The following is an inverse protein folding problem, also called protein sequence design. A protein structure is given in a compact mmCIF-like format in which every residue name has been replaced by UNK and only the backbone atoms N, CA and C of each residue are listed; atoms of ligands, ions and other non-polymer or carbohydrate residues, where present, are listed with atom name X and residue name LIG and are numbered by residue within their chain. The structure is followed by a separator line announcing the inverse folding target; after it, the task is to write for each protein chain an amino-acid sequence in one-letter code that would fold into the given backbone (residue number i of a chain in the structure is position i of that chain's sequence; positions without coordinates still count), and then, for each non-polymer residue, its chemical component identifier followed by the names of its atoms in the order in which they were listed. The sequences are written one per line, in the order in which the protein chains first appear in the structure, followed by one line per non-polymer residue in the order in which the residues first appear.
data_IF_573436942914
#
_entry.id   IF_573436942914
#
_cell.length_a   1.000
_cell.length_b   1.000
_cell.length_c   1.000
_cell.angle_alpha   90.00
_cell.angle_beta   90.00
_cell.angle_gamma   90.00
#
_symmetry.space_group_name_H-M   'P 1'
#
loop_
_entity.id
_entity.type
_entity.pdbx_description
1 polymer ?
2 non-polymer ?
3 non-polymer ?
4 non-polymer ?
5 water ?
#
# COMPACT_ATOMS: atom_id res chain seq x y z
N UNK A 2 12.98 7.70 -16.44
CA UNK A 2 12.43 6.36 -16.62
C UNK A 2 11.06 6.41 -17.29
N UNK A 3 10.82 5.47 -18.20
CA UNK A 3 9.56 5.45 -18.93
C UNK A 3 8.39 5.01 -18.07
N UNK A 4 8.65 4.36 -16.93
CA UNK A 4 7.57 3.92 -16.06
C UNK A 4 6.91 5.07 -15.33
N UNK A 5 7.65 6.17 -15.11
CA UNK A 5 7.08 7.35 -14.48
C UNK A 5 6.35 8.25 -15.46
N UNK A 6 6.31 7.88 -16.75
CA UNK A 6 5.51 8.62 -17.72
C UNK A 6 4.03 8.43 -17.43
N UNK A 7 3.25 9.47 -17.67
CA UNK A 7 1.84 9.49 -17.34
C UNK A 7 0.99 9.47 -18.60
N UNK A 8 -0.14 8.75 -18.54
CA UNK A 8 -1.13 8.79 -19.60
C UNK A 8 -1.80 10.16 -19.61
N UNK A 9 -2.69 10.37 -20.58
CA UNK A 9 -3.42 11.64 -20.65
C UNK A 9 -4.48 11.71 -19.56
N UNK A 10 -5.17 10.60 -19.31
CA UNK A 10 -6.16 10.57 -18.23
C UNK A 10 -5.49 10.73 -16.88
N UNK A 11 -4.32 10.12 -16.69
CA UNK A 11 -3.59 10.27 -15.44
C UNK A 11 -3.15 11.72 -15.23
N UNK A 12 -2.62 12.34 -16.29
CA UNK A 12 -2.17 13.72 -16.18
C UNK A 12 -3.35 14.66 -15.90
N UNK A 13 -4.50 14.39 -16.51
CA UNK A 13 -5.68 15.21 -16.25
C UNK A 13 -6.16 15.05 -14.81
N UNK A 14 -6.13 13.82 -14.29
CA UNK A 14 -6.60 13.59 -12.92
C UNK A 14 -5.64 14.17 -11.91
N UNK A 15 -4.33 14.11 -12.18
CA UNK A 15 -3.36 14.71 -11.28
C UNK A 15 -3.48 16.23 -11.30
N UNK A 16 -3.68 16.82 -12.48
CA UNK A 16 -3.87 18.26 -12.56
C UNK A 16 -5.16 18.70 -11.89
N UNK A 17 -6.22 17.90 -12.03
CA UNK A 17 -7.48 18.21 -11.37
C UNK A 17 -7.35 18.13 -9.85
N UNK A 18 -6.60 17.14 -9.37
CA UNK A 18 -6.36 17.04 -7.93
C UNK A 18 -5.59 18.25 -7.41
N UNK A 19 -4.53 18.63 -8.10
CA UNK A 19 -3.76 19.80 -7.69
C UNK A 19 -4.58 21.08 -7.76
N UNK A 20 -5.47 21.18 -8.74
CA UNK A 20 -6.32 22.37 -8.85
C UNK A 20 -7.28 22.46 -7.68
N UNK A 21 -7.92 21.34 -7.32
CA UNK A 21 -8.82 21.34 -6.17
C UNK A 21 -8.05 21.52 -4.87
N UNK A 22 -6.79 21.06 -4.82
CA UNK A 22 -6.02 21.17 -3.59
C UNK A 22 -5.59 22.60 -3.31
N UNK A 23 -5.36 23.41 -4.35
CA UNK A 23 -4.96 24.79 -4.17
C UNK A 23 -6.05 25.63 -3.52
N UNK A 24 -7.31 25.23 -3.64
CA UNK A 24 -8.42 25.98 -3.09
C UNK A 24 -8.72 25.66 -1.63
N UNK A 25 -7.88 24.86 -0.97
CA UNK A 25 -8.20 24.35 0.35
C UNK A 25 -7.72 25.30 1.45
N UNK A 26 -6.42 25.57 1.49
CA UNK A 26 -5.87 26.42 2.53
C UNK A 26 -5.46 25.64 3.76
N UNK A 27 -5.20 26.39 4.83
CA UNK A 27 -4.72 25.80 6.07
C UNK A 27 -5.83 24.98 6.73
N UNK A 28 -5.54 23.72 6.99
CA UNK A 28 -6.52 22.82 7.59
C UNK A 28 -6.63 23.06 9.09
N UNK A 29 -7.86 23.12 9.59
CA UNK A 29 -8.14 23.29 11.00
C UNK A 29 -9.16 22.25 11.44
N UNK A 30 -9.08 21.87 12.71
CA UNK A 30 -9.88 20.75 13.20
C UNK A 30 -11.38 21.01 13.10
N UNK A 31 -11.81 22.22 13.45
CA UNK A 31 -13.24 22.53 13.46
C UNK A 31 -13.85 22.60 12.06
N UNK A 32 -13.04 22.50 11.01
CA UNK A 32 -13.54 22.55 9.64
C UNK A 32 -13.92 21.18 9.09
N UNK A 33 -13.95 20.15 9.93
CA UNK A 33 -14.19 18.79 9.50
C UNK A 33 -15.42 18.22 10.19
N UNK A 34 -16.28 17.55 9.40
CA UNK A 34 -17.40 16.79 9.93
C UNK A 34 -17.20 15.32 9.59
N UNK A 35 -17.32 14.46 10.60
CA UNK A 35 -17.10 13.04 10.37
C UNK A 35 -18.26 12.45 9.59
N UNK A 36 -17.93 11.57 8.65
CA UNK A 36 -18.92 10.86 7.85
C UNK A 36 -18.98 9.38 8.23
N UNK A 37 -17.83 8.71 8.23
CA UNK A 37 -17.76 7.30 8.59
C UNK A 37 -16.31 6.95 8.85
N UNK A 38 -16.10 5.75 9.38
CA UNK A 38 -14.76 5.25 9.68
C UNK A 38 -14.27 4.36 8.54
N UNK A 39 -13.09 4.65 8.02
CA UNK A 39 -12.48 3.85 6.98
C UNK A 39 -11.66 2.68 7.53
N UNK A 40 -11.31 2.69 8.81
CA UNK A 40 -10.51 1.63 9.39
C UNK A 40 -9.37 2.10 10.26
N UNK A 41 -8.83 1.21 11.08
CA UNK A 41 -7.66 1.52 11.90
C UNK A 41 -6.41 0.89 11.27
N UNK A 42 -5.25 1.42 11.66
CA UNK A 42 -4.01 0.89 11.17
C UNK A 42 -2.84 1.85 11.19
N UNK A 43 -1.64 1.31 11.44
CA UNK A 43 -0.39 2.08 11.41
C UNK A 43 -0.42 3.24 12.40
N UNK A 44 -0.85 2.95 13.62
CA UNK A 44 -0.77 3.90 14.71
C UNK A 44 -1.90 4.89 14.84
N UNK A 45 -3.00 4.71 14.10
CA UNK A 45 -4.10 5.63 14.20
C UNK A 45 -5.33 5.09 13.50
N UNK A 46 -6.43 5.84 13.63
CA UNK A 46 -7.70 5.51 13.01
C UNK A 46 -7.96 6.50 11.89
N UNK A 47 -8.49 6.00 10.77
CA UNK A 47 -8.74 6.80 9.58
C UNK A 47 -10.25 6.97 9.43
N UNK A 48 -10.67 8.22 9.23
CA UNK A 48 -12.07 8.55 9.03
C UNK A 48 -12.28 9.20 7.68
N UNK A 49 -13.39 8.85 7.03
CA UNK A 49 -13.86 9.58 5.86
C UNK A 49 -14.57 10.83 6.35
N UNK A 50 -14.02 12.00 6.03
CA UNK A 50 -14.53 13.26 6.58
C UNK A 50 -14.88 14.20 5.45
N UNK A 51 -15.68 15.20 5.78
CA UNK A 51 -16.03 16.28 4.87
C UNK A 51 -15.35 17.56 5.35
N UNK A 52 -14.56 18.18 4.47
CA UNK A 52 -13.99 19.50 4.75
C UNK A 52 -15.08 20.52 4.42
N UNK A 53 -15.75 21.02 5.47
CA UNK A 53 -16.91 21.88 5.31
C UNK A 53 -16.68 23.07 4.37
N UNK A 54 -15.60 23.86 4.50
CA UNK A 54 -15.48 25.03 3.62
C UNK A 54 -15.36 24.70 2.15
N UNK A 55 -14.43 23.81 1.79
CA UNK A 55 -14.22 23.47 0.38
C UNK A 55 -15.23 22.46 -0.13
N UNK A 56 -15.90 21.71 0.76
CA UNK A 56 -16.83 20.69 0.35
C UNK A 56 -16.22 19.37 -0.05
N UNK A 57 -14.89 19.27 -0.09
CA UNK A 57 -14.23 18.04 -0.49
C UNK A 57 -14.39 16.95 0.56
N UNK A 58 -14.41 15.71 0.09
CA UNK A 58 -14.33 14.55 0.97
C UNK A 58 -12.86 14.16 1.12
N UNK A 59 -12.45 13.87 2.34
CA UNK A 59 -11.06 13.51 2.62
C UNK A 59 -11.02 12.30 3.54
N UNK A 60 -9.85 11.70 3.60
CA UNK A 60 -9.53 10.68 4.60
C UNK A 60 -8.65 11.32 5.66
N UNK A 61 -9.06 11.21 6.92
CA UNK A 61 -8.37 11.85 8.03
C UNK A 61 -7.88 10.79 9.00
N UNK A 62 -6.56 10.69 9.16
CA UNK A 62 -5.95 9.78 10.12
C UNK A 62 -5.58 10.55 11.37
N UNK A 63 -6.07 10.10 12.52
CA UNK A 63 -5.83 10.77 13.80
C UNK A 63 -4.93 9.88 14.64
N UNK A 64 -3.76 10.39 14.99
CA UNK A 64 -2.77 9.67 15.79
C UNK A 64 -2.71 10.34 17.15
N UNK A 65 -3.30 9.71 18.16
CA UNK A 65 -3.28 10.26 19.52
C UNK A 65 -1.86 10.19 20.07
N UNK A 66 -1.23 11.34 20.24
CA UNK A 66 0.14 11.41 20.75
C UNK A 66 0.26 12.63 21.65
N UNK A 67 0.55 12.39 22.93
CA UNK A 67 0.76 13.47 23.89
C UNK A 67 2.20 13.94 23.78
N UNK A 68 2.42 15.02 23.04
CA UNK A 68 3.76 15.53 22.79
C UNK A 68 3.78 17.03 23.02
N UNK A 69 4.97 17.54 23.37
CA UNK A 69 5.16 18.98 23.54
C UNK A 69 4.93 19.69 22.20
N UNK A 70 4.61 20.99 22.25
CA UNK A 70 4.36 21.73 20.99
C UNK A 70 5.51 21.61 20.00
N UNK A 71 6.75 21.65 20.49
CA UNK A 71 7.92 21.58 19.63
C UNK A 71 7.95 20.28 18.84
N UNK A 72 7.65 19.15 19.50
CA UNK A 72 7.66 17.86 18.83
C UNK A 72 6.62 17.83 17.71
N UNK A 73 5.43 18.37 17.98
CA UNK A 73 4.36 18.34 16.99
C UNK A 73 4.72 19.18 15.78
N UNK A 74 5.39 20.32 15.99
CA UNK A 74 5.68 21.23 14.89
C UNK A 74 6.73 20.66 13.94
N UNK A 75 7.67 19.87 14.44
CA UNK A 75 8.63 19.24 13.55
C UNK A 75 7.95 18.18 12.69
N UNK A 76 7.03 17.40 13.28
CA UNK A 76 6.31 16.39 12.54
C UNK A 76 5.50 17.03 11.41
N UNK A 77 4.76 18.09 11.73
CA UNK A 77 3.96 18.77 10.72
C UNK A 77 4.86 19.33 9.61
N UNK A 78 6.05 19.80 9.98
CA UNK A 78 6.98 20.30 8.98
C UNK A 78 7.60 19.17 8.17
N UNK A 79 7.92 18.05 8.82
CA UNK A 79 8.47 16.91 8.10
C UNK A 79 7.45 16.30 7.14
N UNK A 80 6.17 16.35 7.50
CA UNK A 80 5.12 15.82 6.63
C UNK A 80 4.84 16.73 5.44
N UNK A 81 5.43 17.93 5.40
CA UNK A 81 5.21 18.83 4.27
C UNK A 81 5.79 18.30 2.96
N UNK A 82 6.69 17.32 3.04
CA UNK A 82 7.26 16.72 1.84
C UNK A 82 6.20 16.02 1.00
N UNK A 83 5.07 15.65 1.62
CA UNK A 83 4.01 14.96 0.91
C UNK A 83 3.33 15.84 -0.13
N UNK A 84 3.51 17.16 -0.05
CA UNK A 84 2.98 18.05 -1.09
C UNK A 84 3.65 17.81 -2.43
N UNK A 85 4.90 17.34 -2.42
CA UNK A 85 5.65 17.08 -3.64
C UNK A 85 5.48 15.67 -4.16
N UNK A 86 4.85 14.77 -3.40
CA UNK A 86 4.65 13.38 -3.82
C UNK A 86 3.33 13.30 -4.56
N UNK A 87 3.38 13.52 -5.88
CA UNK A 87 2.20 13.50 -6.73
C UNK A 87 2.44 12.47 -7.84
N UNK A 88 1.72 11.36 -7.79
CA UNK A 88 1.85 10.27 -8.74
C UNK A 88 0.53 9.54 -8.82
N UNK A 89 0.18 8.99 -9.98
CA UNK A 89 -1.07 8.20 -10.08
C UNK A 89 -1.08 6.97 -9.19
N UNK A 90 0.05 6.60 -8.61
CA UNK A 90 0.15 5.41 -7.78
C UNK A 90 0.46 5.74 -6.33
N UNK A 91 0.33 7.00 -5.94
CA UNK A 91 0.51 7.45 -4.57
C UNK A 91 -0.71 8.28 -4.18
N UNK A 92 -1.28 7.98 -3.01
CA UNK A 92 -2.48 8.69 -2.57
C UNK A 92 -2.15 10.16 -2.35
N UNK A 93 -3.06 11.03 -2.76
CA UNK A 93 -2.80 12.46 -2.70
C UNK A 93 -2.87 13.02 -1.29
N UNK A 94 -2.14 14.11 -1.08
CA UNK A 94 -1.99 14.73 0.23
C UNK A 94 -2.70 16.08 0.25
N UNK A 95 -3.27 16.41 1.41
CA UNK A 95 -3.95 17.68 1.61
C UNK A 95 -3.31 18.55 2.69
N UNK A 96 -2.98 17.98 3.84
CA UNK A 96 -2.38 18.77 4.91
C UNK A 96 -2.29 17.96 6.18
N UNK A 97 -1.56 18.54 7.13
CA UNK A 97 -1.39 17.94 8.46
C UNK A 97 -1.45 19.04 9.50
N UNK A 98 -2.01 18.71 10.66
CA UNK A 98 -2.13 19.68 11.75
C UNK A 98 -2.27 18.94 13.06
N UNK A 99 -2.18 19.71 14.15
CA UNK A 99 -2.29 19.20 15.51
C UNK A 99 -3.49 19.86 16.19
N UNK A 100 -4.23 19.09 16.98
CA UNK A 100 -5.43 19.61 17.63
C UNK A 100 -5.82 18.71 18.78
N UNK A 101 -5.81 19.28 20.00
CA UNK A 101 -6.33 18.62 21.19
C UNK A 101 -5.69 17.25 21.41
N UNK A 102 -4.38 17.18 21.25
CA UNK A 102 -3.63 15.98 21.54
C UNK A 102 -3.55 14.97 20.42
N UNK A 103 -4.06 15.28 19.23
CA UNK A 103 -4.10 14.33 18.14
C UNK A 103 -3.52 14.95 16.87
N UNK A 104 -2.57 14.27 16.26
CA UNK A 104 -2.06 14.65 14.95
C UNK A 104 -3.03 14.17 13.89
N UNK A 105 -3.38 15.06 12.96
CA UNK A 105 -4.26 14.73 11.85
C UNK A 105 -3.48 14.77 10.54
N UNK A 106 -3.70 13.77 9.69
CA UNK A 106 -3.12 13.71 8.36
C UNK A 106 -4.26 13.50 7.38
N UNK A 107 -4.47 14.47 6.50
CA UNK A 107 -5.62 14.48 5.59
C UNK A 107 -5.14 14.20 4.18
N UNK A 108 -5.70 13.16 3.56
CA UNK A 108 -5.23 12.69 2.28
C UNK A 108 -6.43 12.42 1.37
N UNK A 109 -6.13 12.05 0.12
CA UNK A 109 -7.15 11.67 -0.84
C UNK A 109 -7.95 10.48 -0.32
N UNK A 110 -9.25 10.47 -0.66
CA UNK A 110 -10.14 9.40 -0.24
C UNK A 110 -10.32 8.39 -1.36
N UNK A 111 -10.02 7.12 -1.07
CA UNK A 111 -10.18 6.02 -2.02
C UNK A 111 -11.41 5.22 -1.60
N UNK A 112 -12.47 5.29 -2.40
CA UNK A 112 -13.76 4.73 -2.02
C UNK A 112 -13.80 3.21 -2.13
N UNK A 113 -12.71 2.56 -2.54
CA UNK A 113 -12.62 1.13 -2.54
C UNK A 113 -11.96 0.54 -1.32
N UNK A 114 -11.48 1.39 -0.40
CA UNK A 114 -10.81 0.90 0.77
C UNK A 114 -9.42 0.35 0.44
N UNK A 115 -8.91 -0.47 1.35
CA UNK A 115 -7.63 -1.12 1.19
C UNK A 115 -7.81 -2.55 0.71
N UNK A 116 -6.74 -3.11 0.13
CA UNK A 116 -6.83 -4.45 -0.46
C UNK A 116 -6.98 -5.54 0.58
N UNK A 117 -6.60 -5.30 1.83
CA UNK A 117 -6.90 -6.26 2.88
C UNK A 117 -8.41 -6.33 3.11
N UNK A 118 -9.10 -5.19 2.97
CA UNK A 118 -10.55 -5.19 3.10
C UNK A 118 -11.20 -5.80 1.86
N UNK A 119 -10.66 -5.52 0.68
CA UNK A 119 -11.18 -6.14 -0.54
C UNK A 119 -11.00 -7.64 -0.50
N UNK A 120 -9.87 -8.11 0.04
CA UNK A 120 -9.59 -9.54 0.08
C UNK A 120 -10.59 -10.28 0.96
N UNK A 121 -10.96 -9.69 2.10
CA UNK A 121 -11.94 -10.33 2.97
C UNK A 121 -13.26 -10.54 2.26
N UNK A 122 -13.68 -9.57 1.44
CA UNK A 122 -14.92 -9.71 0.70
C UNK A 122 -14.78 -10.68 -0.46
N UNK A 123 -13.67 -10.61 -1.18
CA UNK A 123 -13.50 -11.42 -2.39
C UNK A 123 -13.15 -12.87 -2.07
N UNK A 124 -12.49 -13.12 -0.95
CA UNK A 124 -11.94 -14.43 -0.67
C UNK A 124 -10.59 -14.60 -1.34
N UNK A 125 -10.59 -14.63 -2.67
CA UNK A 125 -9.36 -14.64 -3.46
C UNK A 125 -9.47 -13.60 -4.56
N UNK A 126 -8.34 -13.02 -4.92
CA UNK A 126 -8.27 -11.98 -5.95
C UNK A 126 -7.65 -12.61 -7.20
N UNK A 127 -8.28 -12.46 -8.36
CA UNK A 127 -7.80 -13.17 -9.56
C UNK A 127 -6.42 -12.71 -10.00
N UNK A 128 -5.75 -13.59 -10.77
CA UNK A 128 -4.39 -13.31 -11.20
C UNK A 128 -4.32 -12.09 -12.09
N UNK A 129 -5.27 -11.94 -13.01
CA UNK A 129 -5.25 -10.77 -13.90
C UNK A 129 -5.44 -9.48 -13.11
N UNK A 130 -6.26 -9.51 -12.05
CA UNK A 130 -6.40 -8.35 -11.19
C UNK A 130 -5.09 -8.07 -10.45
N UNK A 131 -4.44 -9.12 -9.96
CA UNK A 131 -3.17 -8.95 -9.24
C UNK A 131 -2.06 -8.48 -10.16
N UNK A 132 -2.21 -8.68 -11.48
CA UNK A 132 -1.25 -8.11 -12.41
C UNK A 132 -1.30 -6.59 -12.42
N UNK A 133 -2.51 -6.03 -12.39
CA UNK A 133 -2.65 -4.58 -12.32
C UNK A 133 -2.14 -4.04 -11.00
N UNK A 134 -2.36 -4.77 -9.91
CA UNK A 134 -1.86 -4.34 -8.60
C UNK A 134 -0.33 -4.34 -8.59
N UNK A 135 0.27 -5.40 -9.15
CA UNK A 135 1.73 -5.47 -9.21
C UNK A 135 2.31 -4.30 -9.99
N UNK A 136 1.70 -3.95 -11.11
CA UNK A 136 2.19 -2.82 -11.90
C UNK A 136 2.12 -1.53 -11.10
N UNK A 137 1.00 -1.31 -10.39
CA UNK A 137 0.84 -0.08 -9.63
C UNK A 137 1.84 -0.01 -8.47
N UNK A 138 2.04 -1.12 -7.77
CA UNK A 138 2.97 -1.12 -6.64
C UNK A 138 4.40 -0.87 -7.13
N UNK A 139 4.79 -1.51 -8.24
CA UNK A 139 6.13 -1.33 -8.78
C UNK A 139 6.35 0.12 -9.16
N UNK A 140 5.39 0.71 -9.90
CA UNK A 140 5.54 2.09 -10.34
C UNK A 140 5.51 3.04 -9.16
N UNK A 141 4.70 2.73 -8.14
CA UNK A 141 4.67 3.58 -6.95
C UNK A 141 5.98 3.53 -6.18
N UNK A 142 6.51 2.33 -5.97
CA UNK A 142 7.82 2.20 -5.33
C UNK A 142 8.92 2.85 -6.16
N UNK A 143 8.80 2.79 -7.48
CA UNK A 143 9.79 3.45 -8.33
C UNK A 143 9.71 4.96 -8.20
N UNK A 144 8.50 5.52 -8.26
CA UNK A 144 8.34 6.96 -8.13
C UNK A 144 8.89 7.46 -6.79
N UNK A 145 8.59 6.74 -5.71
CA UNK A 145 9.05 7.17 -4.39
C UNK A 145 10.57 7.17 -4.30
N UNK A 146 11.22 6.14 -4.85
CA UNK A 146 12.68 6.06 -4.77
C UNK A 146 13.35 6.99 -5.77
N UNK A 147 12.75 7.19 -6.95
CA UNK A 147 13.42 7.93 -8.00
C UNK A 147 13.24 9.44 -7.84
N UNK A 148 12.03 9.88 -7.49
CA UNK A 148 11.74 11.30 -7.40
C UNK A 148 11.89 11.88 -6.00
N UNK A 149 12.02 11.02 -4.98
CA UNK A 149 12.12 11.50 -3.61
C UNK A 149 13.13 10.74 -2.75
N UNK A 150 13.77 9.70 -3.28
CA UNK A 150 14.73 8.89 -2.53
C UNK A 150 14.10 8.35 -1.24
N UNK A 151 12.89 7.82 -1.38
CA UNK A 151 12.10 7.33 -0.25
C UNK A 151 11.82 5.85 -0.43
N UNK A 152 12.01 5.08 0.63
CA UNK A 152 11.50 3.73 0.71
C UNK A 152 10.12 3.74 1.34
N UNK A 153 9.24 2.85 0.87
CA UNK A 153 7.92 2.74 1.49
C UNK A 153 8.03 2.15 2.89
N UNK A 154 8.75 1.02 3.01
CA UNK A 154 9.11 0.35 4.25
C UNK A 154 7.96 -0.39 4.93
N UNK A 155 6.77 -0.40 4.34
CA UNK A 155 5.65 -1.10 4.96
C UNK A 155 4.63 -1.51 3.91
N UNK A 156 5.07 -2.30 2.93
CA UNK A 156 4.16 -2.82 1.91
C UNK A 156 3.37 -3.98 2.49
N UNK A 157 2.06 -3.95 2.31
CA UNK A 157 1.14 -4.98 2.77
C UNK A 157 -0.24 -4.70 2.18
N UNK A 158 -1.12 -5.70 2.15
CA UNK A 158 -2.45 -5.47 1.55
C UNK A 158 -3.21 -4.30 2.15
N UNK A 159 -3.08 -4.05 3.46
CA UNK A 159 -3.81 -2.96 4.08
C UNK A 159 -3.25 -1.59 3.71
N UNK A 160 -2.05 -1.53 3.12
CA UNK A 160 -1.44 -0.27 2.70
C UNK A 160 -1.55 -0.04 1.20
N UNK A 161 -2.37 -0.82 0.50
CA UNK A 161 -2.65 -0.60 -0.91
C UNK A 161 -4.13 -0.23 -1.03
N UNK A 162 -4.38 0.96 -1.55
CA UNK A 162 -5.74 1.50 -1.67
C UNK A 162 -6.18 1.46 -3.12
N UNK A 163 -7.49 1.27 -3.31
CA UNK A 163 -8.10 1.21 -4.63
C UNK A 163 -9.37 2.05 -4.61
N UNK A 164 -9.83 2.45 -5.80
CA UNK A 164 -11.05 3.23 -5.89
C UNK A 164 -11.89 2.78 -7.08
N UNK A 165 -13.08 3.37 -7.20
CA UNK A 165 -14.06 2.98 -8.20
C UNK A 165 -13.70 3.46 -9.60
N UNK A 166 -12.70 4.32 -9.74
CA UNK A 166 -12.20 4.72 -11.06
C UNK A 166 -11.17 3.74 -11.61
N UNK A 167 -10.85 2.69 -10.86
CA UNK A 167 -9.83 1.74 -11.26
C UNK A 167 -8.43 2.08 -10.81
N UNK A 168 -8.26 3.12 -10.01
CA UNK A 168 -6.93 3.54 -9.58
C UNK A 168 -6.44 2.70 -8.41
N UNK A 169 -5.12 2.49 -8.38
CA UNK A 169 -4.46 1.71 -7.33
C UNK A 169 -3.29 2.52 -6.82
N UNK A 170 -3.30 2.85 -5.53
CA UNK A 170 -2.32 3.75 -4.95
C UNK A 170 -1.81 3.20 -3.63
N UNK A 171 -0.58 3.57 -3.28
CA UNK A 171 0.04 3.18 -2.03
C UNK A 171 -0.18 4.25 -0.96
N UNK A 172 -0.08 3.83 0.30
CA UNK A 172 -0.24 4.75 1.41
C UNK A 172 0.61 4.28 2.58
N UNK A 173 0.69 5.12 3.61
CA UNK A 173 1.35 4.80 4.87
C UNK A 173 2.85 4.56 4.69
N UNK A 174 3.49 5.35 3.84
CA UNK A 174 4.93 5.32 3.66
C UNK A 174 5.56 6.42 4.49
N UNK A 175 6.52 6.04 5.34
CA UNK A 175 7.07 6.99 6.32
C UNK A 175 7.90 8.08 5.66
N UNK A 176 7.77 9.29 6.20
CA UNK A 176 8.51 10.44 5.69
C UNK A 176 9.02 11.28 6.86
N UNK A 177 8.57 10.96 8.07
CA UNK A 177 8.88 11.75 9.26
C UNK A 177 9.44 10.83 10.34
N UNK A 178 10.74 10.94 10.59
CA UNK A 178 11.36 10.15 11.65
C UNK A 178 10.87 10.53 13.03
N UNK A 179 10.54 11.82 13.24
CA UNK A 179 10.01 12.24 14.53
C UNK A 179 8.68 11.58 14.82
N UNK A 180 7.81 11.49 13.81
CA UNK A 180 6.54 10.80 13.99
C UNK A 180 6.75 9.32 14.24
N UNK A 181 7.74 8.73 13.55
CA UNK A 181 8.06 7.32 13.77
C UNK A 181 8.53 7.09 15.20
N UNK A 182 9.51 7.90 15.64
CA UNK A 182 10.05 7.75 16.98
C UNK A 182 9.00 8.04 18.03
N UNK A 183 8.15 9.03 17.80
CA UNK A 183 7.15 9.41 18.79
C UNK A 183 6.11 8.30 18.97
N UNK A 184 5.78 7.57 17.91
CA UNK A 184 4.79 6.51 18.04
C UNK A 184 5.33 5.33 18.82
N UNK A 185 6.60 4.98 18.60
CA UNK A 185 7.28 3.93 19.35
C UNK A 185 6.52 2.61 19.34
N UNK A 190 2.22 -1.81 14.69
CA UNK A 190 2.38 -2.23 13.31
C UNK A 190 2.99 -3.61 13.17
N UNK A 191 2.35 -4.45 12.38
CA UNK A 191 2.80 -5.83 12.23
C UNK A 191 4.12 -5.89 11.46
N UNK A 192 4.95 -6.87 11.82
CA UNK A 192 6.20 -7.14 11.11
C UNK A 192 6.12 -8.44 10.31
N UNK A 193 4.91 -8.99 10.13
CA UNK A 193 4.73 -10.25 9.44
C UNK A 193 4.99 -10.15 7.93
N UNK A 194 5.14 -8.95 7.40
CA UNK A 194 5.44 -8.75 5.99
C UNK A 194 6.86 -8.28 5.75
N UNK A 195 7.67 -8.17 6.81
CA UNK A 195 9.04 -7.69 6.67
C UNK A 195 9.93 -8.76 6.06
N UNK A 196 10.89 -8.31 5.27
CA UNK A 196 11.83 -9.20 4.63
C UNK A 196 12.70 -9.90 5.69
N UNK A 197 13.21 -11.10 5.38
CA UNK A 197 14.07 -11.78 6.36
C UNK A 197 15.34 -11.02 6.68
N UNK A 198 15.82 -10.16 5.77
CA UNK A 198 17.02 -9.39 6.08
C UNK A 198 16.72 -8.24 7.04
N UNK A 199 15.54 -7.63 6.96
CA UNK A 199 15.18 -6.61 7.93
C UNK A 199 14.90 -7.22 9.29
N UNK A 200 14.31 -8.43 9.32
CA UNK A 200 14.10 -9.13 10.57
C UNK A 200 15.40 -9.62 11.20
N UNK A 201 16.51 -9.64 10.46
CA UNK A 201 17.79 -10.09 10.97
C UNK A 201 18.75 -8.96 11.27
N UNK A 202 18.33 -7.70 11.12
CA UNK A 202 19.17 -6.55 11.40
C UNK A 202 19.90 -5.98 10.20
N UNK A 203 20.20 -6.82 9.20
CA UNK A 203 20.80 -6.33 7.97
C UNK A 203 19.93 -5.23 7.38
N UNK A 204 20.57 -4.10 7.05
CA UNK A 204 19.85 -2.87 6.73
C UNK A 204 18.90 -3.05 5.56
N UNK A 205 17.96 -2.12 5.45
CA UNK A 205 16.87 -2.21 4.50
C UNK A 205 17.21 -1.53 3.18
N UNK A 206 16.55 -1.99 2.12
CA UNK A 206 16.61 -1.36 0.81
C UNK A 206 15.26 -1.55 0.14
N UNK A 207 15.16 -1.09 -1.11
CA UNK A 207 13.93 -1.30 -1.87
C UNK A 207 13.68 -2.79 -2.08
N UNK A 208 14.72 -3.62 -2.01
CA UNK A 208 14.54 -5.06 -2.11
C UNK A 208 13.66 -5.59 -1.00
N UNK A 209 13.71 -4.97 0.19
CA UNK A 209 12.83 -5.39 1.28
C UNK A 209 11.37 -5.11 0.93
N UNK A 210 11.09 -3.98 0.28
CA UNK A 210 9.73 -3.69 -0.16
C UNK A 210 9.28 -4.66 -1.24
N UNK A 211 10.21 -5.17 -2.05
CA UNK A 211 9.85 -6.12 -3.09
C UNK A 211 9.45 -7.46 -2.49
N UNK A 212 10.16 -7.88 -1.43
CA UNK A 212 9.74 -9.07 -0.69
C UNK A 212 8.32 -8.89 -0.16
N UNK A 213 8.05 -7.75 0.47
CA UNK A 213 6.72 -7.51 1.04
C UNK A 213 5.64 -7.55 -0.02
N UNK A 214 5.93 -7.00 -1.21
CA UNK A 214 4.97 -7.07 -2.31
C UNK A 214 4.71 -8.52 -2.72
N UNK A 215 5.78 -9.30 -2.89
CA UNK A 215 5.61 -10.69 -3.27
C UNK A 215 4.81 -11.48 -2.24
N UNK A 216 5.06 -11.23 -0.96
CA UNK A 216 4.29 -11.89 0.08
C UNK A 216 2.83 -11.44 0.06
N UNK A 217 2.59 -10.15 -0.12
CA UNK A 217 1.23 -9.65 -0.20
C UNK A 217 0.50 -10.25 -1.41
N UNK A 218 1.19 -10.34 -2.55
CA UNK A 218 0.58 -10.92 -3.74
C UNK A 218 0.18 -12.37 -3.50
N UNK A 219 1.03 -13.14 -2.82
CA UNK A 219 0.71 -14.53 -2.53
C UNK A 219 -0.51 -14.64 -1.62
N UNK A 220 -0.57 -13.78 -0.60
CA UNK A 220 -1.71 -13.81 0.32
C UNK A 220 -3.01 -13.50 -0.42
N UNK A 221 -2.99 -12.48 -1.28
CA UNK A 221 -4.21 -12.11 -2.01
C UNK A 221 -4.57 -13.17 -3.05
N UNK A 222 -3.58 -13.87 -3.60
CA UNK A 222 -3.89 -14.87 -4.62
C UNK A 222 -4.49 -16.13 -4.01
N UNK A 223 -4.04 -16.51 -2.83
CA UNK A 223 -4.53 -17.74 -2.20
C UNK A 223 -5.62 -17.48 -1.16
N UNK A 224 -5.79 -16.23 -0.72
CA UNK A 224 -6.81 -15.90 0.24
C UNK A 224 -6.44 -16.11 1.69
N UNK A 225 -5.17 -16.29 1.99
CA UNK A 225 -4.71 -16.49 3.36
C UNK A 225 -3.28 -16.02 3.48
N UNK A 226 -2.91 -15.55 4.67
CA UNK A 226 -1.52 -15.24 4.94
C UNK A 226 -0.69 -16.50 4.75
N UNK A 227 0.23 -16.53 3.79
CA UNK A 227 0.82 -17.80 3.33
C UNK A 227 1.87 -18.40 4.25
N UNK A 228 2.03 -17.90 5.48
CA UNK A 228 3.00 -18.46 6.42
C UNK A 228 2.26 -18.77 7.71
N UNK A 229 2.21 -20.05 8.15
CA UNK A 229 2.84 -21.23 7.57
C UNK A 229 2.22 -21.66 6.25
N UNK A 230 2.96 -22.38 5.42
CA UNK A 230 2.41 -22.84 4.15
C UNK A 230 1.21 -23.73 4.38
N UNK A 231 0.23 -23.69 3.48
CA UNK A 231 -1.00 -24.46 3.71
C UNK A 231 -0.79 -25.95 3.46
N UNK A 232 -1.58 -26.75 4.19
CA UNK A 232 -1.57 -28.18 3.97
C UNK A 232 -2.33 -28.52 2.69
N UNK A 233 -2.13 -29.76 2.22
CA UNK A 233 -2.83 -30.20 1.01
C UNK A 233 -4.33 -30.26 1.24
N UNK A 234 -4.76 -30.48 2.48
CA UNK A 234 -6.20 -30.44 2.79
C UNK A 234 -6.73 -29.01 2.72
N UNK A 235 -5.92 -28.04 3.14
CA UNK A 235 -6.32 -26.64 3.02
C UNK A 235 -6.38 -26.22 1.55
N UNK A 236 -5.50 -26.77 0.72
CA UNK A 236 -5.52 -26.42 -0.70
C UNK A 236 -6.74 -27.00 -1.40
N UNK A 237 -7.08 -28.26 -1.11
CA UNK A 237 -8.27 -28.86 -1.69
C UNK A 237 -9.56 -28.15 -1.26
N UNK A 238 -9.54 -27.49 -0.11
CA UNK A 238 -10.67 -26.67 0.31
C UNK A 238 -10.60 -25.26 -0.24
N UNK A 239 -9.44 -24.84 -0.76
CA UNK A 239 -9.25 -23.50 -1.31
C UNK A 239 -9.39 -23.45 -2.81
N UNK A 240 -8.92 -24.48 -3.53
CA UNK A 240 -8.98 -24.50 -4.99
C UNK A 240 -9.66 -25.74 -5.57
N UNK A 241 -9.93 -26.76 -4.77
CA UNK A 241 -10.57 -27.96 -5.27
C UNK A 241 -9.68 -29.19 -5.19
N UNK A 272 -1.40 -23.03 15.65
CA UNK A 272 -1.47 -21.57 15.52
C UNK A 272 -0.21 -20.88 16.01
N UNK A 273 0.64 -20.45 15.06
CA UNK A 273 1.91 -19.84 15.41
C UNK A 273 1.71 -18.47 16.04
N UNK A 274 2.44 -18.22 17.12
CA UNK A 274 2.50 -16.88 17.67
C UNK A 274 3.39 -16.00 16.78
N UNK A 275 3.38 -14.70 17.08
CA UNK A 275 4.08 -13.74 16.21
C UNK A 275 5.58 -13.98 16.22
N UNK A 276 6.14 -14.30 17.40
CA UNK A 276 7.59 -14.50 17.47
C UNK A 276 8.01 -15.78 16.75
N UNK A 277 7.20 -16.83 16.83
CA UNK A 277 7.49 -18.04 16.06
C UNK A 277 7.37 -17.80 14.57
N UNK A 278 6.40 -16.95 14.16
CA UNK A 278 6.22 -16.64 12.75
C UNK A 278 7.45 -15.92 12.18
N UNK A 279 7.97 -14.94 12.93
CA UNK A 279 9.13 -14.20 12.45
C UNK A 279 10.38 -15.07 12.39
N UNK A 280 10.48 -16.06 13.28
CA UNK A 280 11.58 -17.02 13.17
C UNK A 280 11.41 -17.91 11.95
N UNK A 281 10.16 -18.22 11.58
CA UNK A 281 9.91 -19.03 10.40
C UNK A 281 10.34 -18.29 9.14
N UNK A 282 10.10 -16.98 9.09
CA UNK A 282 10.43 -16.19 7.91
C UNK A 282 11.94 -16.21 7.67
N UNK A 283 12.73 -16.09 8.73
CA UNK A 283 14.18 -16.00 8.58
C UNK A 283 14.79 -17.38 8.27
N UNK A 284 14.25 -18.43 8.86
CA UNK A 284 14.92 -19.73 8.88
C UNK A 284 14.36 -20.75 7.91
N UNK A 285 13.21 -20.50 7.29
CA UNK A 285 12.58 -21.47 6.42
C UNK A 285 12.46 -20.93 5.00
N UNK A 286 12.29 -21.81 4.01
CA UNK A 286 12.18 -21.33 2.63
C UNK A 286 10.96 -20.47 2.45
N UNK A 287 10.98 -19.54 1.51
CA UNK A 287 9.88 -18.59 1.34
C UNK A 287 8.65 -19.30 0.79
N UNK A 288 7.46 -18.72 1.00
CA UNK A 288 6.25 -19.32 0.44
C UNK A 288 6.21 -19.18 -1.08
N UNK A 289 5.26 -19.89 -1.69
CA UNK A 289 5.11 -19.84 -3.13
C UNK A 289 3.66 -20.14 -3.48
N UNK A 290 3.28 -19.79 -4.71
CA UNK A 290 1.95 -20.07 -5.19
C UNK A 290 1.78 -21.58 -5.43
N UNK A 291 0.58 -22.11 -5.27
CA UNK A 291 0.33 -23.50 -5.64
C UNK A 291 0.43 -23.70 -7.14
N UNK A 292 0.71 -24.94 -7.53
CA UNK A 292 0.91 -25.29 -8.92
C UNK A 292 -0.42 -25.62 -9.60
N UNK A 293 -0.46 -25.40 -10.91
CA UNK A 293 -1.61 -25.76 -11.72
C UNK A 293 -2.73 -24.75 -11.78
N UNK A 294 -2.86 -23.89 -10.78
CA UNK A 294 -3.97 -22.93 -10.74
C UNK A 294 -3.55 -21.52 -11.10
N UNK A 295 -2.24 -21.23 -11.13
CA UNK A 295 -1.73 -19.94 -11.57
C UNK A 295 -0.74 -20.14 -12.71
N UNK A 296 -0.63 -19.12 -13.56
CA UNK A 296 0.29 -19.20 -14.68
C UNK A 296 1.73 -19.28 -14.18
N UNK A 297 2.59 -19.89 -15.00
CA UNK A 297 3.99 -20.00 -14.61
C UNK A 297 4.68 -18.65 -14.59
N UNK A 298 4.21 -17.70 -15.40
CA UNK A 298 4.79 -16.36 -15.36
C UNK A 298 4.47 -15.65 -14.06
N UNK A 299 3.24 -15.85 -13.54
CA UNK A 299 2.90 -15.29 -12.23
C UNK A 299 3.70 -15.96 -11.13
N UNK A 300 3.81 -17.29 -11.17
CA UNK A 300 4.59 -18.00 -10.17
C UNK A 300 6.05 -17.56 -10.19
N UNK A 301 6.63 -17.42 -11.39
CA UNK A 301 8.01 -16.98 -11.49
C UNK A 301 8.17 -15.54 -11.01
N UNK A 302 7.13 -14.72 -11.17
CA UNK A 302 7.21 -13.33 -10.74
C UNK A 302 7.30 -13.23 -9.22
N UNK A 303 6.43 -13.96 -8.51
CA UNK A 303 6.46 -13.90 -7.05
C UNK A 303 7.65 -14.67 -6.50
N UNK A 304 8.16 -15.65 -7.26
CA UNK A 304 9.37 -16.35 -6.83
C UNK A 304 10.57 -15.41 -6.81
N UNK A 305 10.71 -14.59 -7.86
CA UNK A 305 11.81 -13.64 -7.91
C UNK A 305 11.65 -12.52 -6.89
N UNK A 306 10.43 -12.31 -6.37
CA UNK A 306 10.23 -11.33 -5.33
C UNK A 306 10.58 -11.87 -3.95
N UNK A 307 10.42 -13.18 -3.74
CA UNK A 307 10.54 -13.79 -2.43
C UNK A 307 11.86 -14.53 -2.23
N UNK A 308 12.85 -14.30 -3.08
CA UNK A 308 14.18 -14.85 -2.84
C UNK A 308 14.73 -14.24 -1.57
N UNK A 309 15.19 -15.11 -0.65
CA UNK A 309 15.58 -14.63 0.68
C UNK A 309 16.83 -13.77 0.62
N UNK A 310 17.76 -14.09 -0.27
CA UNK A 310 18.94 -13.26 -0.45
C UNK A 310 18.55 -11.96 -1.15
N UNK A 311 18.71 -10.79 -0.51
CA UNK A 311 18.32 -9.54 -1.18
C UNK A 311 19.12 -9.23 -2.42
N UNK A 312 20.31 -9.82 -2.58
CA UNK A 312 21.12 -9.56 -3.77
C UNK A 312 20.62 -10.35 -4.97
N UNK A 313 20.15 -11.58 -4.75
CA UNK A 313 19.60 -12.38 -5.84
C UNK A 313 18.16 -12.01 -6.15
N UNK A 314 17.45 -11.47 -5.16
CA UNK A 314 16.08 -11.02 -5.36
C UNK A 314 16.03 -9.95 -6.44
N UNK A 315 14.99 -10.00 -7.28
CA UNK A 315 14.87 -9.05 -8.36
C UNK A 315 14.70 -7.63 -7.84
N UNK A 316 15.15 -6.66 -8.63
CA UNK A 316 14.98 -5.25 -8.30
C UNK A 316 13.81 -4.69 -9.09
N UNK A 317 13.50 -3.41 -8.84
CA UNK A 317 12.36 -2.79 -9.51
C UNK A 317 12.55 -2.75 -11.02
N UNK A 318 13.78 -2.46 -11.46
CA UNK A 318 14.04 -2.36 -12.90
C UNK A 318 13.81 -3.69 -13.60
N UNK A 319 14.19 -4.79 -12.96
CA UNK A 319 14.00 -6.11 -13.55
C UNK A 319 12.54 -6.55 -13.49
N UNK A 320 11.86 -6.23 -12.39
CA UNK A 320 10.44 -6.57 -12.29
C UNK A 320 9.60 -5.82 -13.31
N UNK A 321 10.03 -4.61 -13.68
CA UNK A 321 9.26 -3.81 -14.64
C UNK A 321 9.22 -4.45 -16.01
N UNK A 322 10.20 -5.30 -16.35
CA UNK A 322 10.25 -5.96 -17.64
C UNK A 322 10.03 -7.46 -17.51
N UNK A 323 9.58 -7.93 -16.35
CA UNK A 323 9.29 -9.35 -16.19
C UNK A 323 8.14 -9.77 -17.08
N UNK A 324 8.14 -11.03 -17.50
CA UNK A 324 7.14 -11.53 -18.44
C UNK A 324 5.73 -11.34 -17.90
N UNK A 325 5.54 -11.53 -16.60
CA UNK A 325 4.23 -11.36 -15.99
C UNK A 325 3.77 -9.91 -16.08
N UNK A 326 4.69 -8.96 -15.91
CA UNK A 326 4.32 -7.55 -15.96
C UNK A 326 4.03 -7.12 -17.39
N UNK A 327 4.84 -7.57 -18.35
CA UNK A 327 4.61 -7.22 -19.75
C UNK A 327 3.28 -7.80 -20.24
N UNK A 328 2.96 -9.03 -19.83
CA UNK A 328 1.67 -9.61 -20.19
C UNK A 328 0.53 -8.85 -19.54
N UNK A 329 0.71 -8.43 -18.29
CA UNK A 329 -0.37 -7.74 -17.57
C UNK A 329 -0.62 -6.36 -18.15
N UNK A 330 0.43 -5.63 -18.52
CA UNK A 330 0.26 -4.30 -19.08
C UNK A 330 -0.49 -4.37 -20.41
N UNK A 331 -0.21 -5.40 -21.21
CA UNK A 331 -0.96 -5.59 -22.45
C UNK A 331 -2.37 -6.08 -22.19
N UNK A 332 -2.61 -6.72 -21.06
CA UNK A 332 -3.95 -7.19 -20.73
C UNK A 332 -4.84 -6.01 -20.40
N UNK A 333 -6.07 -6.05 -20.91
CA UNK A 333 -7.06 -5.00 -20.75
C UNK A 333 -8.07 -5.47 -19.71
N UNK A 334 -7.73 -5.26 -18.43
CA UNK A 334 -8.52 -5.74 -17.31
C UNK A 334 -9.37 -4.59 -16.78
N UNK A 335 -10.68 -4.81 -16.69
CA UNK A 335 -11.59 -3.84 -16.09
C UNK A 335 -11.54 -4.01 -14.58
N UNK A 336 -10.49 -3.45 -13.97
CA UNK A 336 -10.32 -3.57 -12.52
C UNK A 336 -11.45 -2.86 -11.78
N UNK A 337 -11.86 -1.68 -12.27
CA UNK A 337 -12.95 -0.95 -11.63
C UNK A 337 -14.24 -1.75 -11.71
N UNK A 338 -14.51 -2.39 -12.85
CA UNK A 338 -15.70 -3.22 -12.96
C UNK A 338 -15.66 -4.41 -12.04
N UNK A 339 -14.50 -5.07 -11.95
CA UNK A 339 -14.35 -6.20 -11.05
C UNK A 339 -14.50 -5.77 -9.59
N UNK A 340 -13.90 -4.63 -9.24
CA UNK A 340 -13.90 -4.18 -7.86
C UNK A 340 -15.31 -3.80 -7.40
N UNK A 341 -16.04 -3.05 -8.22
CA UNK A 341 -17.36 -2.57 -7.82
C UNK A 341 -18.34 -3.72 -7.63
N UNK A 342 -18.24 -4.75 -8.48
CA UNK A 342 -19.13 -5.90 -8.33
C UNK A 342 -18.69 -6.82 -7.20
N UNK A 343 -17.39 -6.83 -6.88
CA UNK A 343 -16.90 -7.71 -5.82
C UNK A 343 -17.27 -7.18 -4.44
N UNK A 344 -17.13 -5.87 -4.23
CA UNK A 344 -17.45 -5.27 -2.94
C UNK A 344 -18.82 -4.59 -2.95
N UNK A 345 -19.51 -4.57 -4.08
CA UNK A 345 -20.85 -4.02 -4.15
C UNK A 345 -20.91 -2.51 -3.91
N UNK A 346 -20.21 -1.74 -4.74
CA UNK A 346 -20.21 -0.29 -4.56
C UNK A 346 -21.52 0.34 -5.04
N UNK A 347 -21.90 0.06 -6.29
CA UNK A 347 -23.12 0.55 -6.95
C UNK A 347 -24.00 1.53 -6.16
#
# INVERSE_FOLDING_TARGET
GLEELELDEQQRKRLEAFLTQKQKVGELKDDDFEKISELGAGNGGVVFKVSHKPSGLVMARKLIHLEIKPAIRNQIIRELQVLHECNSPYIVGFYGAFYSDGEISICMEHMDGGSLDQVLKKAGRIPEQILGKVSIAVIKGLTYLREKHKIMHRDVKPSNILVNSRGEIKLCDFGVSGQLIDSMANSFVGTRSYMSPERLQGTHYSVQSDIWSMGLSLVEMAVGRYPIPPPDAKELELMFGCQVEGDAAETPPRPRTPGRPLNKKGMDSRPPMAIFELLDYIVNEPPPKLPSGVFSLEFQDFVNKCLIKNPAERADLKQLMVHAFIKRSDAEEVDFAGWLCSTIGLNQ
#
